data_IF_022104386328
#
_entry.id   IF_022104386328
#
_cell.length_a   1.000
_cell.length_b   1.000
_cell.length_c   1.000
_cell.angle_alpha   90.00
_cell.angle_beta   90.00
_cell.angle_gamma   90.00
#
_symmetry.space_group_name_H-M   'P 1'
#
loop_
_entity.id
_entity.type
_entity.pdbx_description
1 polymer ?
#
# COMPACT_ATOMS: atom_id res chain seq x y z
N UNK A 1 -2.25 24.33 20.08
CA UNK A 1 -0.84 23.71 20.01
C UNK A 1 -1.29 22.21 20.03
N UNK A 2 -0.76 21.93 18.69
CA UNK A 2 -1.14 20.28 18.14
C UNK A 2 0.55 19.88 18.84
N UNK A 3 0.11 19.10 20.03
CA UNK A 3 1.07 18.07 20.90
C UNK A 3 1.12 17.10 19.45
N UNK A 4 2.52 16.67 19.07
CA UNK A 4 3.10 15.59 18.16
C UNK A 4 3.78 14.62 18.91
N UNK A 5 3.11 13.47 19.60
CA UNK A 5 4.07 12.67 20.18
C UNK A 5 4.95 11.55 19.18
N UNK A 6 6.29 12.01 19.42
CA UNK A 6 6.64 11.22 18.10
C UNK A 6 7.26 9.79 18.91
N UNK A 7 6.81 8.64 18.61
CA UNK A 7 7.14 7.82 18.99
C UNK A 7 8.54 7.63 18.15
N UNK A 8 9.50 7.63 18.02
CA UNK A 8 10.95 7.02 17.37
C UNK A 8 11.11 5.92 17.70
N UNK A 9 10.65 4.91 16.76
CA UNK A 9 11.22 3.99 16.64
C UNK A 9 12.75 3.62 16.98
N UNK A 10 13.33 2.69 17.84
CA UNK A 10 14.58 2.34 17.65
C UNK A 10 14.73 1.40 16.52
N UNK A 11 15.74 0.96 16.20
CA UNK A 11 15.73 0.32 14.86
C UNK A 11 15.69 -0.92 15.35
N UNK A 12 14.76 -1.33 14.43
CA UNK A 12 14.54 -3.12 14.88
C UNK A 12 16.12 -3.85 14.25
N UNK A 13 17.05 -3.38 15.56
CA UNK A 13 18.34 -4.53 14.97
C UNK A 13 18.41 -5.48 15.78
N UNK A 14 17.31 -6.21 16.18
CA UNK A 14 17.33 -6.98 16.97
C UNK A 14 17.19 -8.29 15.11
N UNK A 15 17.75 -9.10 15.04
CA UNK A 15 17.85 -10.34 13.94
C UNK A 15 16.94 -10.63 14.68
N UNK A 16 15.52 -10.75 13.50
CA UNK A 16 14.44 -11.17 13.74
C UNK A 16 14.83 -12.93 13.28
N UNK A 17 14.77 -13.95 14.16
CA UNK A 17 14.79 -15.45 13.65
C UNK A 17 14.41 -15.36 11.94
N UNK A 18 15.58 -15.99 11.47
CA UNK A 18 15.15 -16.43 9.75
C UNK A 18 13.67 -16.74 9.57
N UNK A 19 12.73 -17.64 10.62
CA UNK A 19 11.38 -18.02 10.55
C UNK A 19 10.62 -16.93 10.82
N UNK A 20 10.87 -15.89 11.53
CA UNK A 20 9.71 -14.76 12.11
C UNK A 20 9.65 -14.04 10.40
N UNK A 21 10.82 -13.48 9.99
CA UNK A 21 11.17 -13.75 8.60
C UNK A 21 10.26 -13.62 7.31
N UNK A 22 10.50 -14.75 7.09
CA UNK A 22 9.27 -15.59 6.30
C UNK A 22 7.85 -15.85 6.81
N UNK A 23 7.59 -15.68 7.92
CA UNK A 23 6.24 -15.78 8.36
C UNK A 23 5.50 -14.37 8.38
N UNK A 24 6.32 -13.66 8.31
CA UNK A 24 6.00 -11.87 8.43
C UNK A 24 6.22 -11.03 6.86
N UNK A 25 6.33 -12.07 5.86
CA UNK A 25 6.24 -11.67 4.69
C UNK A 25 5.07 -11.99 3.77
N UNK A 26 4.47 -13.43 4.66
CA UNK A 26 3.42 -14.08 4.01
C UNK A 26 2.28 -13.43 4.68
N UNK A 27 1.79 -12.87 6.01
CA UNK A 27 1.27 -12.20 5.97
C UNK A 27 0.80 -11.36 5.30
N UNK A 28 2.00 -10.25 5.41
CA UNK A 28 2.08 -9.00 4.52
C UNK A 28 1.57 -9.02 2.78
N UNK A 29 1.90 -10.17 2.41
CA UNK A 29 1.75 -10.40 0.89
C UNK A 29 -0.23 -10.81 0.65
N UNK A 30 -0.40 -11.72 2.00
CA UNK A 30 -2.02 -11.60 1.79
C UNK A 30 -2.89 -10.90 2.22
N UNK A 31 -2.04 -9.43 3.08
CA UNK A 31 -2.83 -8.17 3.23
C UNK A 31 -2.95 -7.94 2.00
N UNK A 32 -2.16 -7.70 1.05
CA UNK A 32 -1.87 -6.81 -0.23
C UNK A 32 -2.47 -7.69 -1.45
N UNK A 33 -2.88 -9.04 -1.01
CA UNK A 33 -3.37 -10.05 -1.79
C UNK A 33 -5.23 -9.80 -1.50
N UNK A 34 -5.67 -9.55 -0.30
CA UNK A 34 -7.07 -9.03 0.16
C UNK A 34 -7.51 -7.70 -0.47
N UNK A 35 -6.22 -6.64 -0.64
CA UNK A 35 -6.78 -5.21 -1.67
C UNK A 35 -7.03 -5.11 -2.96
N UNK A 36 -6.11 -6.25 -3.85
CA UNK A 36 -6.23 -6.62 -5.18
C UNK A 36 -7.69 -7.76 -5.88
N UNK A 37 -8.19 -8.02 -4.72
CA UNK A 37 -8.60 -8.96 -4.65
C UNK A 37 -10.20 -8.31 -4.25
N UNK A 38 -10.76 -7.71 -3.36
CA UNK A 38 -11.87 -7.37 -2.73
C UNK A 38 -11.98 -5.58 -2.33
N UNK A 39 -11.10 -4.69 -3.02
CA UNK A 39 -11.02 -3.87 -2.81
C UNK A 39 -10.54 -2.81 -4.07
N UNK A 40 -9.57 -2.93 -4.87
CA UNK A 40 -9.32 -2.60 -6.00
C UNK A 40 -10.17 -2.54 -7.31
N UNK A 41 -10.80 -3.96 -7.36
CA UNK A 41 -11.38 -3.87 -8.64
C UNK A 41 -12.65 -3.32 -8.12
N UNK A 42 -13.45 -3.26 -7.43
CA UNK A 42 -14.50 -2.98 -6.78
C UNK A 42 -14.46 -1.21 -7.14
N UNK A 43 -13.80 -1.34 -6.69
CA UNK A 43 -13.37 0.86 -6.54
C UNK A 43 -13.36 1.40 -8.11
N UNK A 44 -12.30 0.34 -8.95
CA UNK A 44 -11.73 0.23 -10.17
C UNK A 44 -13.57 0.11 -11.27
N UNK A 45 -14.20 -0.95 -11.00
CA UNK A 45 -15.71 -1.09 -11.47
C UNK A 45 -16.71 0.25 -11.13
N UNK A 46 -16.56 0.67 -10.05
CA UNK A 46 -17.26 1.69 -9.29
C UNK A 46 -16.85 3.14 -10.61
N UNK A 47 -15.71 3.64 -10.44
CA UNK A 47 -15.25 4.46 -11.36
C UNK A 47 -15.91 4.66 -12.47
N UNK A 48 -15.53 3.24 -13.41
CA UNK A 48 -15.95 2.94 -14.84
C UNK A 48 -17.52 3.21 -14.45
N UNK A 49 -18.09 2.58 -13.91
CA UNK A 49 -19.68 3.61 -14.37
C UNK A 49 -20.24 4.05 -13.88
N UNK A 50 -19.37 4.94 -12.96
CA UNK A 50 -19.96 6.95 -12.56
C UNK A 50 -19.28 7.59 -13.44
N UNK A 51 -17.66 7.40 -13.95
CA UNK A 51 -16.85 8.66 -14.46
C UNK A 51 -17.08 7.97 -15.88
N UNK A 52 -17.88 8.98 -16.72
CA UNK A 52 -17.66 9.09 -18.34
C UNK A 52 -16.39 9.14 -18.96
N UNK A 53 -15.26 10.28 -18.08
CA UNK A 53 -14.21 10.09 -18.78
C UNK A 53 -13.10 8.85 -18.00
N UNK A 54 -13.56 8.11 -17.43
CA UNK A 54 -12.84 6.87 -16.62
C UNK A 54 -12.33 6.02 -18.06
N UNK A 55 -12.56 5.65 -19.04
CA UNK A 55 -11.65 4.99 -20.27
C UNK A 55 -10.88 6.28 -20.68
N UNK A 56 -11.11 7.27 -21.15
CA UNK A 56 -10.30 8.71 -21.83
C UNK A 56 -9.02 8.50 -21.21
N UNK A 57 -9.13 8.80 -19.62
CA UNK A 57 -8.26 9.03 -18.02
C UNK A 57 -7.21 8.17 -18.57
N UNK A 58 -7.86 6.34 -18.31
CA UNK A 58 -7.55 5.60 -18.19
C UNK A 58 -5.94 5.25 -19.50
N UNK A 59 -6.64 5.54 -20.52
CA UNK A 59 -5.59 5.40 -21.83
C UNK A 59 -4.13 6.20 -21.41
N UNK A 60 -4.56 7.41 -20.96
CA UNK A 60 -3.49 8.71 -20.68
C UNK A 60 -2.05 8.07 -19.38
N UNK A 61 -2.64 6.33 -18.73
CA UNK A 61 -1.76 6.40 -17.93
C UNK A 61 -0.68 5.89 -18.45
N UNK A 62 0.49 5.59 -18.04
CA UNK A 62 1.72 5.43 -18.58
C UNK A 62 1.74 3.74 -18.19
N UNK A 63 2.36 3.24 -19.69
CA UNK A 63 3.56 2.07 -19.65
C UNK A 63 1.68 0.78 -19.62
N UNK A 64 1.63 -0.48 -18.93
CA UNK A 64 0.88 -1.08 -18.69
C UNK A 64 -0.43 -1.07 -18.07
N UNK A 65 -0.64 0.02 -17.11
CA UNK A 65 -1.66 0.23 -16.49
C UNK A 65 -2.79 0.18 -16.82
N UNK A 66 -3.19 1.16 -18.47
CA UNK A 66 -3.89 1.20 -19.20
C UNK A 66 -4.90 -0.11 -19.06
N UNK A 67 -4.20 -0.71 -19.58
CA UNK A 67 -4.20 -2.58 -20.02
C UNK A 67 -4.55 -3.81 -18.88
N UNK A 68 -4.21 -3.34 -17.78
CA UNK A 68 -4.53 -3.70 -16.28
C UNK A 68 -5.51 -3.41 -15.41
N UNK A 69 -6.12 -1.64 -15.75
CA UNK A 69 -7.26 -1.39 -15.09
C UNK A 69 -8.56 -1.88 -16.01
N UNK A 70 -8.48 -1.82 -17.40
CA UNK A 70 -9.28 -2.68 -18.50
C UNK A 70 -9.54 -3.80 -18.53
N UNK A 71 -8.49 -4.34 -18.12
CA UNK A 71 -9.00 -6.03 -17.66
C UNK A 71 -9.64 -6.42 -17.07
N UNK A 72 -9.25 -5.38 -15.18
CA UNK A 72 -9.67 -6.07 -14.38
C UNK A 72 -11.33 -5.20 -14.11
N UNK A 73 -12.29 -4.25 -14.84
CA UNK A 73 -13.15 -4.23 -15.20
C UNK A 73 -13.91 -5.51 -16.22
N UNK A 74 -13.01 -6.04 -17.35
CA UNK A 74 -13.43 -7.00 -17.88
C UNK A 74 -13.42 -8.31 -17.33
N UNK A 75 -12.67 -8.52 -16.38
CA UNK A 75 -12.95 -9.99 -15.61
C UNK A 75 -13.80 -9.40 -14.50
N UNK A 76 -14.08 -8.34 -14.22
CA UNK A 76 -14.92 -7.97 -13.23
C UNK A 76 -16.75 -8.32 -13.58
N UNK A 77 -17.07 -7.92 -14.47
CA UNK A 77 -18.53 -7.38 -15.29
C UNK A 77 -18.65 -8.54 -16.47
N UNK A 78 -17.68 -9.24 -16.73
CA UNK A 78 -18.08 -10.29 -17.66
C UNK A 78 -17.67 -11.31 -17.64
N UNK A 79 -16.31 -11.86 -17.06
CA UNK A 79 -16.10 -13.24 -16.69
C UNK A 79 -16.05 -13.56 -15.91
N UNK A 80 -15.54 -13.18 -14.66
CA UNK A 80 -15.63 -13.47 -13.20
C UNK A 80 -17.53 -12.99 -12.48
N UNK A 81 -18.75 -12.31 -13.22
CA UNK A 81 -19.49 -11.66 -12.35
C UNK A 81 -20.48 -13.03 -11.81
N UNK A 82 -20.13 -12.98 -11.04
CA UNK A 82 -21.45 -14.42 -9.87
C UNK A 82 -22.65 -13.81 -10.04
N UNK A 83 -23.42 -14.51 -10.41
CA UNK A 83 -25.08 -14.62 -9.96
C UNK A 83 -25.75 -15.36 -8.74
N UNK A 84 -24.56 -16.26 -8.47
CA UNK A 84 -25.28 -17.03 -7.09
C UNK A 84 -24.27 -17.50 -5.96
N UNK A 85 -24.37 -17.83 -5.21
CA UNK A 85 -23.28 -18.28 -3.99
C UNK A 85 -22.65 -19.55 -4.89
N UNK A 86 -22.76 -20.51 -5.40
CA UNK A 86 -22.03 -21.39 -6.01
C UNK A 86 -21.49 -20.97 -7.06
N UNK A 87 -21.47 -19.74 -7.63
CA UNK A 87 -20.82 -19.26 -8.85
C UNK A 87 -19.67 -18.69 -7.87
N UNK A 88 -19.16 -17.92 -6.67
CA UNK A 88 -18.56 -17.43 -5.73
C UNK A 88 -17.55 -18.30 -5.56
N UNK A 89 -18.20 -19.60 -4.74
CA UNK A 89 -17.25 -20.88 -4.61
C UNK A 89 -16.49 -21.36 -5.38
N UNK A 90 -17.03 -21.79 -6.72
CA UNK A 90 -16.38 -21.61 -7.84
C UNK A 90 -15.08 -20.78 -8.11
N UNK A 91 -15.07 -19.53 -7.91
CA UNK A 91 -14.21 -18.55 -8.32
C UNK A 91 -13.20 -18.73 -7.08
N UNK A 92 -13.41 -18.81 -6.00
CA UNK A 92 -12.37 -19.04 -5.11
C UNK A 92 -11.79 -20.51 -5.03
N UNK A 93 -12.51 -21.41 -5.73
CA UNK A 93 -11.81 -22.75 -6.06
C UNK A 93 -10.54 -22.22 -6.87
N UNK A 94 -11.09 -21.93 -7.81
CA UNK A 94 -10.32 -21.84 -9.32
C UNK A 94 -9.30 -20.74 -9.07
N UNK A 95 -9.58 -19.63 -8.33
CA UNK A 95 -8.46 -19.06 -7.57
C UNK A 95 -7.32 -19.63 -6.70
N UNK A 96 -7.75 -20.36 -5.95
CA UNK A 96 -6.92 -21.32 -4.99
C UNK A 96 -6.23 -21.83 -5.78
N UNK A 97 -6.39 -22.77 -7.02
CA UNK A 97 -5.59 -23.31 -7.89
C UNK A 97 -4.44 -22.22 -8.85
N UNK A 98 -4.68 -21.47 -9.35
CA UNK A 98 -4.33 -20.54 -9.91
C UNK A 98 -2.64 -20.14 -8.62
N UNK A 99 -3.17 -19.64 -7.34
CA UNK A 99 -2.11 -19.32 -6.86
C UNK A 99 -1.33 -19.94 -6.13
N UNK A 100 -1.75 -21.25 -5.54
CA UNK A 100 -0.39 -22.29 -4.96
C UNK A 100 -0.48 -23.40 -5.76
N UNK A 101 -1.22 -23.65 -6.95
CA UNK A 101 -0.63 -24.47 -8.10
C UNK A 101 -0.04 -24.03 -8.49
N UNK A 102 -0.94 -23.37 -9.88
CA UNK A 102 -0.38 -22.96 -11.54
C UNK A 102 0.22 -21.81 -11.49
N UNK A 103 0.16 -21.03 -10.76
CA UNK A 103 1.80 -19.89 -10.69
C UNK A 103 2.97 -20.72 -10.41
N UNK A 104 2.71 -21.40 -9.13
CA UNK A 104 3.80 -21.88 -8.71
C UNK A 104 5.02 -23.17 -9.95
N UNK A 105 3.72 -24.17 -10.41
CA UNK A 105 3.85 -24.81 -10.92
C UNK A 105 5.02 -23.82 -12.36
N UNK A 106 4.34 -22.49 -12.48
CA UNK A 106 4.85 -21.63 -13.70
C UNK A 106 6.51 -21.22 -13.41
N UNK A 107 6.01 -21.00 -11.94
CA UNK A 107 7.50 -20.65 -11.37
C UNK A 107 8.58 -21.91 -11.55
N UNK A 108 8.33 -22.78 -10.85
CA UNK A 108 9.15 -23.89 -11.51
C UNK A 108 9.69 -24.39 -12.52
N UNK A 109 8.76 -23.67 -13.62
CA UNK A 109 9.50 -23.90 -14.84
C UNK A 109 9.83 -23.26 -15.27
N UNK A 110 9.86 -22.03 -15.03
CA UNK A 110 11.12 -20.70 -15.51
C UNK A 110 11.99 -21.06 -14.55
N UNK A 111 12.14 -21.34 -13.69
CA UNK A 111 13.94 -21.82 -12.82
C UNK A 111 13.27 -23.10 -11.96
N UNK A 112 13.41 -23.78 -12.77
CA UNK A 112 13.86 -25.50 -12.23
C UNK A 112 14.88 -25.31 -11.17
N UNK A 113 14.13 -26.23 -10.15
CA UNK A 113 14.23 -26.49 -8.71
C UNK A 113 15.88 -26.60 -8.71
N UNK A 114 17.00 -27.89 -9.48
CA UNK A 114 18.23 -27.86 -10.27
C UNK A 114 19.07 -26.88 -10.48
N UNK A 115 18.22 -25.71 -10.96
CA UNK A 115 18.74 -24.25 -12.30
C UNK A 115 19.69 -23.68 -11.20
N UNK A 116 21.24 -23.91 -11.85
CA UNK A 116 22.38 -22.84 -11.30
C UNK A 116 22.39 -21.48 -12.04
N UNK A 117 22.99 -20.96 -10.60
CA UNK A 117 23.30 -19.27 -11.25
C UNK A 117 24.78 -19.29 -12.25
N UNK A 118 24.74 -18.07 -12.98
CA UNK A 118 26.33 -17.77 -13.73
C UNK A 118 27.37 -17.96 -12.77
N UNK A 119 27.22 -18.06 -11.38
CA UNK A 119 28.34 -18.43 -10.02
C UNK A 119 28.79 -19.92 -10.33
N UNK A 120 27.64 -20.63 -10.79
CA UNK A 120 27.64 -22.11 -10.90
C UNK A 120 27.19 -22.61 -9.24
N UNK A 121 26.46 -21.89 -8.00
CA UNK A 121 25.59 -22.21 -7.00
C UNK A 121 23.87 -22.62 -7.67
N UNK A 122 23.59 -23.15 -6.64
CA UNK A 122 22.10 -23.07 -6.87
C UNK A 122 21.36 -22.10 -6.71
N UNK A 123 20.48 -22.04 -7.42
CA UNK A 123 19.17 -20.88 -7.93
C UNK A 123 18.65 -20.67 -6.31
N UNK A 124 17.79 -21.85 -6.14
CA UNK A 124 17.29 -21.91 -4.81
C UNK A 124 17.95 -22.07 -3.50
N UNK A 125 19.12 -21.21 -3.12
CA UNK A 125 19.66 -21.22 -2.30
C UNK A 125 19.80 -20.02 -1.50
N UNK A 126 19.70 -20.09 -0.28
CA UNK A 126 20.05 -18.78 0.99
C UNK A 126 18.91 -18.79 0.85
N UNK A 127 18.19 -17.08 0.85
CA UNK A 127 16.91 -16.49 1.18
C UNK A 127 16.00 -17.03 0.30
N UNK A 128 16.59 -17.57 -1.23
CA UNK A 128 15.44 -18.15 -2.03
C UNK A 128 15.05 -19.67 -1.90
N UNK A 129 13.94 -19.92 -1.40
CA UNK A 129 13.53 -21.19 -1.05
C UNK A 129 12.75 -21.60 -2.16
N UNK A 130 12.84 -23.13 -2.60
CA UNK A 130 12.02 -23.82 -4.11
C UNK A 130 10.83 -24.24 -3.75
N UNK A 131 10.01 -23.86 -4.08
CA UNK A 131 8.68 -23.90 -4.07
C UNK A 131 8.29 -25.30 -4.14
N UNK A 132 7.04 -25.92 -4.18
CA UNK A 132 6.23 -27.01 -4.41
C UNK A 132 4.86 -26.49 -4.64
N UNK A 133 4.21 -26.54 -5.64
CA UNK A 133 2.45 -26.71 -6.09
C UNK A 133 1.74 -27.44 -5.11
N UNK A 134 0.70 -27.23 -4.58
CA UNK A 134 -0.22 -27.87 -3.90
C UNK A 134 -1.65 -28.38 -4.44
N UNK A 135 -2.11 -29.25 -3.85
CA UNK A 135 -3.16 -30.23 -4.60
C UNK A 135 -4.71 -29.92 -3.60
N UNK A 136 -5.40 -29.69 -4.27
CA UNK A 136 -6.61 -29.46 -3.77
C UNK A 136 -7.40 -30.59 -2.79
N UNK A 137 -7.05 -30.63 -1.64
CA UNK A 137 -8.06 -31.66 -0.30
C UNK A 137 -9.13 -30.44 -0.02
N UNK A 138 -10.29 -31.33 -0.14
CA UNK A 138 -11.62 -30.92 0.09
C UNK A 138 -11.80 -31.04 2.01
N UNK A 139 -10.94 -32.11 2.27
CA UNK A 139 -10.64 -32.35 3.58
C UNK A 139 -9.87 -31.82 4.73
N UNK A 140 -8.87 -30.90 3.62
CA UNK A 140 -7.98 -30.52 3.99
C UNK A 140 -8.79 -28.88 5.08
N UNK A 141 -8.63 -28.63 6.64
CA UNK A 141 -9.28 -27.54 7.03
C UNK A 141 -8.90 -26.43 6.52
N UNK A 142 -7.59 -26.18 6.15
CA UNK A 142 -6.64 -25.26 5.88
C UNK A 142 -7.49 -24.78 4.43
N UNK A 143 -7.32 -25.25 3.34
CA UNK A 143 -8.34 -25.04 2.36
C UNK A 143 -9.37 -24.70 2.44
N UNK A 144 -10.18 -25.76 2.82
CA UNK A 144 -11.55 -25.15 3.12
C UNK A 144 -11.85 -23.82 3.56
N UNK A 145 -10.79 -23.30 4.32
CA UNK A 145 -10.98 -22.37 5.17
C UNK A 145 -10.74 -20.90 4.39
N UNK A 146 -9.40 -21.07 3.07
CA UNK A 146 -9.53 -20.28 2.18
C UNK A 146 -10.73 -20.41 1.37
N UNK A 147 -11.47 -20.99 0.89
CA UNK A 147 -12.45 -20.88 0.05
C UNK A 147 -13.75 -20.32 0.62
N UNK A 148 -13.89 -20.58 1.57
CA UNK A 148 -15.29 -20.09 2.60
C UNK A 148 -15.31 -18.28 2.92
N UNK A 149 -13.56 -18.06 3.07
CA UNK A 149 -13.35 -16.91 3.48
C UNK A 149 -13.28 -16.15 1.76
N UNK A 150 -12.76 -16.75 0.83
CA UNK A 150 -12.68 -16.06 -0.32
C UNK A 150 -13.90 -16.00 -0.99
N UNK A 151 -14.65 -16.82 -0.90
CA UNK A 151 -15.98 -16.76 -1.04
C UNK A 151 -16.72 -15.69 -0.61
N UNK A 152 -16.69 -15.72 0.77
CA UNK A 152 -17.87 -14.24 1.49
C UNK A 152 -17.22 -13.42 1.28
N UNK A 153 -15.92 -12.97 0.70
CA UNK A 153 -15.49 -11.67 0.56
C UNK A 153 -16.16 -11.44 -0.85
N UNK A 154 -15.76 -12.20 -2.03
CA UNK A 154 -16.53 -12.03 -3.09
C UNK A 154 -17.43 -11.82 -3.22
N UNK A 155 -18.64 -12.99 -2.78
CA UNK A 155 -19.65 -12.51 -2.28
C UNK A 155 -20.44 -10.97 -2.29
N UNK A 156 -19.88 -10.39 -0.84
CA UNK A 156 -19.67 -9.24 -0.15
C UNK A 156 -19.61 -8.33 -1.17
N UNK A 157 -18.75 -8.48 -2.48
CA UNK A 157 -18.43 -7.41 -3.32
C UNK A 157 -19.01 -7.13 -4.19
N UNK A 158 -19.81 -7.94 -4.47
CA UNK A 158 -21.14 -8.27 -5.57
C UNK A 158 -22.32 -8.13 -4.99
N UNK A 159 -22.76 -7.73 -3.42
CA UNK A 159 -23.83 -7.60 -3.12
C UNK A 159 -24.48 -8.88 -2.95
N UNK A 160 -23.99 -10.21 -3.17
CA UNK A 160 -24.39 -11.22 -2.82
C UNK A 160 -24.51 -11.81 -1.25
N UNK A 161 -25.77 -12.60 -0.81
CA UNK A 161 -25.47 -13.34 0.35
C UNK A 161 -24.26 -14.79 0.28
N UNK A 162 -23.54 -14.61 1.29
CA UNK A 162 -22.86 -15.71 1.50
C UNK A 162 -23.03 -16.73 2.74
N UNK A 163 -22.84 -17.79 2.58
CA UNK A 163 -22.82 -18.75 3.41
C UNK A 163 -22.08 -19.39 4.33
N UNK A 164 -22.13 -20.01 5.30
CA UNK A 164 -21.31 -20.56 6.33
C UNK A 164 -21.43 -22.17 6.48
N UNK A 165 -22.50 -22.89 5.23
CA UNK A 165 -22.28 -24.10 5.29
C UNK A 165 -21.42 -24.79 4.62
N UNK A 166 -19.83 -25.06 5.47
CA UNK A 166 -19.04 -26.01 5.19
C UNK A 166 -19.25 -27.26 4.23
N UNK A 167 -20.31 -28.17 5.03
CA UNK A 167 -20.72 -29.28 4.74
C UNK A 167 -21.71 -29.15 2.85
N UNK A 168 -22.46 -27.93 2.53
CA UNK A 168 -22.77 -27.65 1.49
C UNK A 168 -21.58 -27.40 1.11
N UNK A 169 -20.73 -26.50 1.05
CA UNK A 169 -19.53 -26.44 0.19
C UNK A 169 -18.72 -27.26 -0.27
N UNK A 170 -18.43 -27.82 0.80
CA UNK A 170 -17.41 -29.60 0.09
C UNK A 170 -18.40 -30.34 -0.77
N UNK A 171 -19.45 -30.21 -0.58
CA UNK A 171 -20.50 -31.00 -1.55
C UNK A 171 -20.50 -30.56 -3.35
N UNK A 172 -20.40 -28.94 -3.12
CA UNK A 172 -20.89 -27.95 -4.20
C UNK A 172 -19.27 -28.70 -4.76
N UNK A 173 -18.07 -28.33 -4.14
CA UNK A 173 -16.78 -28.64 -4.61
C UNK A 173 -16.23 -30.05 -5.33
N UNK A 174 -16.77 -31.13 -4.60
CA UNK A 174 -16.65 -32.57 -5.28
C UNK A 174 -17.34 -32.41 -6.49
N UNK A 175 -18.58 -31.72 -7.01
CA UNK A 175 -18.51 -31.90 -8.13
C UNK A 175 -18.29 -31.30 -9.21
N UNK A 176 -16.97 -30.06 -9.21
CA UNK A 176 -16.03 -29.64 -9.91
C UNK A 176 -15.08 -30.34 -10.20
N UNK A 177 -14.73 -30.33 -11.29
CA UNK A 177 -13.43 -30.38 -11.96
C UNK A 177 -12.45 -29.34 -12.29
N UNK A 178 -11.56 -30.25 -11.88
CA UNK A 178 -10.26 -29.33 -11.41
C UNK A 178 -10.22 -28.31 -12.38
N UNK A 179 -9.49 -27.15 -12.66
CA UNK A 179 -9.16 -26.46 -14.06
C UNK A 179 -7.89 -27.10 -14.38
N UNK A 180 -8.15 -26.27 -15.84
CA UNK A 180 -7.02 -27.38 -16.91
C UNK A 180 -6.25 -26.46 -16.98
N UNK A 181 -4.54 -27.37 -16.77
CA UNK A 181 -3.61 -26.18 -16.16
C UNK A 181 -3.31 -25.08 -17.64
N UNK A 182 -3.41 -23.89 -17.50
CA UNK A 182 -3.08 -22.67 -18.83
C UNK A 182 -2.63 -22.43 -19.72
N UNK A 183 -1.78 -23.60 -19.72
CA UNK A 183 -0.82 -23.63 -20.61
C UNK A 183 0.49 -22.83 -19.88
N UNK A 184 1.98 -23.41 -19.97
CA UNK A 184 3.17 -22.39 -18.90
C UNK A 184 3.74 -21.37 -20.33
N UNK A 185 3.26 -19.75 -19.82
CA UNK A 185 3.75 -18.91 -20.45
C UNK A 185 5.19 -18.42 -20.29
N UNK A 186 6.13 -18.70 -21.52
CA UNK A 186 7.56 -19.02 -21.27
C UNK A 186 8.22 -17.46 -20.86
N UNK A 187 8.79 -17.24 -19.82
CA UNK A 187 9.63 -16.12 -19.86
C UNK A 187 11.51 -17.07 -19.72
N UNK A 188 12.04 -16.18 -20.68
CA UNK A 188 13.49 -16.51 -20.71
C UNK A 188 14.29 -16.19 -19.63
N UNK A 189 14.12 -15.36 -19.09
CA UNK A 189 14.60 -13.92 -18.25
C UNK A 189 13.73 -13.00 -17.56
N UNK A 190 14.46 -12.88 -16.05
CA UNK A 190 14.06 -11.63 -15.38
C UNK A 190 13.97 -10.49 -15.98
N UNK A 191 14.65 -10.12 -17.44
CA UNK A 191 14.54 -8.83 -17.90
C UNK A 191 13.16 -8.63 -18.84
N UNK A 192 13.17 -10.40 -19.48
CA UNK A 192 11.89 -10.27 -20.11
C UNK A 192 10.52 -10.52 -19.70
N UNK A 193 10.38 -10.32 -18.39
CA UNK A 193 9.29 -10.74 -17.41
C UNK A 193 8.66 -9.06 -17.07
N UNK A 194 9.80 -7.84 -17.56
CA UNK A 194 9.50 -6.54 -17.47
C UNK A 194 9.74 -5.80 -18.87
N UNK A 195 9.67 -6.57 -19.88
CA UNK A 195 10.09 -6.18 -21.18
C UNK A 195 9.03 -6.37 -22.35
N UNK A 196 8.37 -7.36 -22.26
CA UNK A 196 7.44 -8.07 -23.58
C UNK A 196 6.43 -7.42 -23.34
N UNK A 197 5.63 -6.30 -22.17
CA UNK A 197 4.15 -5.82 -22.13
C UNK A 197 4.10 -4.44 -23.27
N UNK A 198 4.92 -4.04 -24.22
CA UNK A 198 5.17 -2.80 -24.59
C UNK A 198 4.62 -2.84 -26.08
N UNK A 199 4.57 -3.96 -26.83
CA UNK A 199 4.09 -3.98 -28.27
C UNK A 199 2.72 -4.93 -28.37
N UNK A 200 2.78 -5.97 -27.28
CA UNK A 200 1.84 -6.89 -27.36
C UNK A 200 0.10 -6.02 -27.33
N UNK A 201 0.59 -4.98 -26.06
CA UNK A 201 -0.32 -4.03 -25.19
C UNK A 201 -1.66 -3.56 -26.13
N UNK A 202 -1.19 -2.74 -26.94
CA UNK A 202 -2.20 -1.97 -27.84
C UNK A 202 -3.26 -3.19 -28.37
N UNK A 203 -2.93 -4.18 -29.63
CA UNK A 203 -4.20 -4.30 -30.40
C UNK A 203 -4.60 -5.44 -28.93
N UNK A 204 -4.21 -5.75 -27.89
CA UNK A 204 -4.91 -6.74 -27.03
C UNK A 204 -5.73 -5.44 -26.23
N UNK A 205 -5.26 -4.45 -25.69
CA UNK A 205 -5.85 -3.16 -25.28
C UNK A 205 -7.76 -2.94 -26.19
N UNK A 206 -7.58 -2.80 -27.49
CA UNK A 206 -8.26 -2.67 -28.11
C UNK A 206 -9.55 -4.06 -28.38
N UNK A 207 -9.37 -4.79 -27.97
CA UNK A 207 -9.81 -5.80 -28.08
C UNK A 207 -10.95 -6.09 -26.92
N UNK A 208 -10.09 -5.66 -25.72
CA UNK A 208 -11.09 -5.53 -24.30
C UNK A 208 -11.84 -4.40 -24.39
N UNK A 209 -11.24 -3.31 -24.83
CA UNK A 209 -12.39 -1.88 -24.87
C UNK A 209 -13.29 -2.71 -26.02
N UNK A 210 -13.52 -2.80 -26.66
CA UNK A 210 -14.87 -2.87 -27.78
C UNK A 210 -15.10 -4.57 -27.00
N UNK A 211 -15.19 -5.28 -25.62
CA UNK A 211 -16.17 -6.10 -25.01
C UNK A 211 -16.55 -5.66 -23.86
N UNK A 212 -16.16 -4.38 -23.49
CA UNK A 212 -16.69 -3.78 -22.51
C UNK A 212 -17.87 -3.46 -22.34
N UNK A 213 -19.03 -3.54 -21.33
CA UNK A 213 -20.50 -3.41 -21.32
C UNK A 213 -20.68 -2.04 -21.28
N UNK A 214 -21.25 -1.27 -22.18
CA UNK A 214 -21.96 0.55 -21.98
C UNK A 214 -22.57 0.19 -20.67
N UNK A 215 -22.11 1.45 -19.52
CA UNK A 215 -22.84 1.59 -18.78
C UNK A 215 -24.27 1.32 -19.07
N UNK A 216 -24.35 2.78 -19.74
CA UNK A 216 -25.90 2.87 -19.51
C UNK A 216 -26.81 1.92 -19.70
N UNK A 217 -26.63 0.67 -20.40
CA UNK A 217 -27.65 -0.38 -21.25
C UNK A 217 -28.22 -1.55 -20.33
N UNK A 218 -27.05 -1.81 -19.70
CA UNK A 218 -27.06 -3.24 -18.89
C UNK A 218 -26.69 -3.21 -17.11
N UNK A 219 -25.97 -1.95 -16.90
CA UNK A 219 -25.55 -1.62 -15.43
C UNK A 219 -26.21 -0.86 -14.86
N UNK A 220 -27.24 -0.38 -15.25
CA UNK A 220 -28.44 0.59 -14.34
C UNK A 220 -28.45 -0.03 -12.74
N UNK A 221 -27.83 1.15 -12.10
CA UNK A 221 -28.03 0.97 -10.67
C UNK A 221 -27.07 0.05 -9.82
N UNK A 222 -26.49 -1.10 -10.88
CA UNK A 222 -25.15 -2.00 -10.45
C UNK A 222 -24.06 -1.42 -9.35
N UNK A 223 -23.83 -1.52 -8.74
CA UNK A 223 -22.42 -0.88 -8.19
C UNK A 223 -21.91 -2.37 -7.56
N UNK A 224 -20.86 -2.21 -7.05
CA UNK A 224 -19.77 -3.35 -6.31
C UNK A 224 -19.40 -2.60 -4.74
N UNK A 225 -19.09 -3.51 -4.02
CA UNK A 225 -19.11 -3.34 -2.84
C UNK A 225 -17.63 -2.99 -2.15
N UNK A 226 -16.18 -2.41 -2.26
CA UNK A 226 -15.19 -2.60 -1.94
C UNK A 226 -14.90 -2.62 -0.39
N UNK A 227 -14.21 -3.78 0.00
CA UNK A 227 -14.08 -4.01 1.29
C UNK A 227 -12.87 -3.05 1.87
N UNK A 228 -12.56 -2.58 2.66
CA UNK A 228 -11.91 -2.23 3.48
C UNK A 228 -11.59 -2.80 4.71
N UNK A 229 -10.30 -3.56 4.95
CA UNK A 229 -10.11 -4.39 5.91
C UNK A 229 -9.81 -4.07 7.36
N UNK A 230 -10.90 -4.53 7.66
CA UNK A 230 -11.57 -4.04 9.45
C UNK A 230 -10.65 -5.74 10.19
N UNK A 231 -9.39 -5.28 11.10
CA UNK A 231 -8.61 -6.55 11.76
C UNK A 231 -9.27 -6.98 13.09
N UNK A 232 -10.60 -6.17 13.55
CA UNK A 232 -10.88 -6.26 15.01
C UNK A 232 -12.33 -6.06 14.55
N UNK A 233 -12.72 -7.19 13.45
CA UNK A 233 -13.81 -7.88 13.68
C UNK A 233 -13.87 -9.48 13.05
N UNK A 234 -14.19 -10.25 14.08
CA UNK A 234 -13.82 -11.95 13.96
C UNK A 234 -14.94 -12.20 13.01
N UNK A 235 -16.23 -11.71 12.62
CA UNK A 235 -17.43 -12.16 11.85
C UNK A 235 -17.29 -11.84 10.59
N UNK A 236 -16.59 -10.84 9.28
CA UNK A 236 -16.35 -10.58 8.43
C UNK A 236 -15.17 -11.12 7.51
N UNK A 237 -14.99 -12.51 7.95
CA UNK A 237 -13.85 -13.38 7.42
C UNK A 237 -12.29 -12.89 6.89
N UNK A 238 -12.45 -11.46 7.43
CA UNK A 238 -11.13 -10.82 6.77
C UNK A 238 -9.61 -11.44 7.18
N UNK A 239 -10.22 -11.48 8.39
CA UNK A 239 -8.76 -12.33 9.22
C UNK A 239 -8.30 -13.78 9.09
N UNK A 240 -9.91 -14.48 8.76
CA UNK A 240 -9.87 -15.31 7.92
C UNK A 240 -9.08 -15.95 6.85
N UNK A 241 -9.64 -15.18 6.10
CA UNK A 241 -8.77 -15.41 4.51
C UNK A 241 -7.50 -14.81 4.94
N UNK A 242 -6.73 -13.86 5.44
CA UNK A 242 -5.80 -13.27 5.40
C UNK A 242 -4.95 -14.71 6.15
N UNK A 243 -5.19 -15.45 6.92
CA UNK A 243 -4.73 -16.36 8.06
C UNK A 243 -4.89 -17.95 6.83
N UNK A 244 -5.52 -18.06 6.37
CA UNK A 244 -5.68 -19.35 5.44
C UNK A 244 -4.48 -18.67 4.05
N UNK A 245 -5.03 -17.67 3.66
CA UNK A 245 -3.87 -17.27 2.16
C UNK A 245 -2.61 -17.39 2.49
N UNK A 246 -2.64 -16.95 3.81
CA UNK A 246 -0.74 -16.72 4.50
C UNK A 246 -0.19 -18.31 4.19
N UNK A 247 -0.82 -18.89 4.99
CA UNK A 247 -0.42 -20.42 5.24
C UNK A 247 -0.52 -21.42 4.32
N UNK A 248 -1.08 -21.14 3.63
CA UNK A 248 -1.34 -22.11 2.14
C UNK A 248 -0.18 -21.07 1.51
N UNK A 249 0.05 -20.09 1.13
CA UNK A 249 1.86 -19.78 0.28
C UNK A 249 2.84 -20.70 1.36
N UNK A 250 2.82 -20.08 2.38
CA UNK A 250 3.88 -20.86 3.54
C UNK A 250 4.09 -21.88 3.45
N UNK A 251 3.08 -23.35 2.84
CA UNK A 251 3.24 -24.32 2.63
C UNK A 251 3.63 -24.26 1.38
N UNK A 252 3.37 -23.73 0.81
CA UNK A 252 4.36 -23.64 -0.53
C UNK A 252 5.42 -23.61 -0.65
N UNK A 253 6.27 -23.06 0.21
CA UNK A 253 7.57 -22.59 0.25
C UNK A 253 8.67 -23.53 1.57
N UNK A 254 7.83 -24.07 2.16
CA UNK A 254 7.94 -24.93 3.30
C UNK A 254 8.35 -24.00 4.09
N UNK A 255 7.21 -22.98 4.40
CA UNK A 255 7.50 -21.90 5.96
C UNK A 255 6.45 -22.41 6.78
N UNK A 256 6.93 -22.68 8.41
CA UNK A 256 6.28 -22.94 9.57
C UNK A 256 4.60 -21.57 9.20
N UNK A 257 3.27 -22.76 9.37
CA UNK A 257 2.54 -21.39 9.55
C UNK A 257 1.96 -21.11 10.73
N UNK A 258 1.96 -19.54 10.54
CA UNK A 258 1.61 -18.35 11.60
C UNK A 258 0.14 -18.82 12.27
N UNK A 259 0.07 -19.09 13.87
CA UNK A 259 -2.40 -18.60 13.94
C UNK A 259 -2.03 -17.24 13.66
N UNK A 260 -3.36 -17.26 14.24
CA UNK A 260 -4.62 -16.12 13.93
C UNK A 260 -3.95 -15.34 14.71
N UNK A 261 -3.25 -15.35 15.64
CA UNK A 261 -3.05 -13.92 16.42
C UNK A 261 -1.75 -13.26 16.07
N UNK A 262 -0.92 -13.88 15.85
CA UNK A 262 0.43 -13.28 14.85
C UNK A 262 0.22 -13.03 13.75
N UNK A 263 -0.23 -13.41 12.90
CA UNK A 263 -0.61 -13.09 11.52
C UNK A 263 -1.58 -11.65 11.41
N UNK A 264 -2.60 -11.12 12.44
CA UNK A 264 -3.23 -10.42 13.05
C UNK A 264 -2.11 -9.16 13.12
N UNK A 265 -1.09 -9.16 14.47
CA UNK A 265 -0.10 -8.61 14.87
C UNK A 265 0.25 -8.06 13.35
N UNK A 266 0.63 -8.91 11.97
CA UNK A 266 1.45 -8.90 11.64
C UNK A 266 0.62 -8.05 10.53
N UNK A 267 -0.49 -8.10 9.98
CA UNK A 267 -0.95 -8.02 8.71
C UNK A 267 -1.92 -6.66 9.17
N UNK A 268 -2.30 -6.81 10.56
CA UNK A 268 -2.63 -5.64 11.14
C UNK A 268 -1.99 -4.27 11.09
N UNK A 269 -0.79 -4.27 10.87
CA UNK A 269 0.34 -3.67 11.40
C UNK A 269 0.11 -3.49 12.69
N UNK A 270 -0.29 -4.11 13.76
CA UNK A 270 -0.71 -3.72 15.23
C UNK A 270 0.56 -3.28 16.15
N UNK A 271 0.74 -2.23 16.41
CA UNK A 271 1.87 -1.70 17.40
C UNK A 271 1.35 -2.19 18.64
N UNK A 272 2.50 -2.98 19.45
CA UNK A 272 1.88 -3.26 20.64
C UNK A 272 2.02 -2.12 21.31
N UNK A 273 1.19 -2.03 22.39
CA UNK A 273 0.83 -1.26 23.76
C UNK A 273 0.29 -1.67 24.55
N UNK A 274 0.88 -0.99 25.66
CA UNK A 274 0.73 -1.30 27.13
C UNK A 274 0.45 0.30 28.31
N UNK A 275 -0.57 0.23 28.97
CA UNK A 275 -0.58 1.22 30.13
C UNK A 275 0.08 1.69 30.57
N UNK A 276 1.05 0.55 30.88
CA UNK A 276 2.51 1.12 31.95
C UNK A 276 3.52 1.79 31.41
N UNK A 277 3.86 1.50 29.99
CA UNK A 277 4.82 2.37 28.96
C UNK A 277 4.16 3.91 28.80
N UNK A 278 2.46 4.18 28.92
CA UNK A 278 2.02 5.01 28.13
C UNK A 278 1.92 6.08 28.93
N UNK A 279 1.70 5.59 30.51
CA UNK A 279 1.63 6.41 32.23
C UNK A 279 3.08 6.46 32.60
N UNK A 280 3.85 6.01 32.17
CA UNK A 280 5.16 6.48 32.24
C UNK A 280 5.80 7.61 32.00
N UNK A 281 5.49 7.17 29.92
CA UNK A 281 6.11 8.32 29.01
C UNK A 281 5.07 9.63 29.32
N UNK A 282 3.92 9.53 29.63
CA UNK A 282 2.65 10.50 29.97
C UNK A 282 3.55 11.65 31.22
N UNK A 283 4.28 10.79 32.61
CA UNK A 283 4.78 10.91 33.91
C UNK A 283 5.42 11.91 33.27
N UNK A 284 6.75 11.62 32.17
CA UNK A 284 7.87 12.40 31.79
C UNK A 284 7.94 13.78 31.06
N UNK A 285 6.55 13.19 29.72
CA UNK A 285 5.84 14.60 29.34
C UNK A 285 5.39 15.89 30.24
N UNK A 286 4.54 15.35 31.24
CA UNK A 286 4.40 16.73 32.32
C UNK A 286 5.37 17.34 33.24
N UNK A 287 6.53 16.41 33.44
CA UNK A 287 7.87 16.80 33.85
C UNK A 287 8.06 17.88 32.98
N UNK A 288 8.05 17.63 31.27
CA UNK A 288 9.22 18.92 30.63
C UNK A 288 7.84 19.87 30.49
N UNK A 289 7.03 19.84 30.79
CA UNK A 289 5.48 20.54 30.25
C UNK A 289 5.68 21.81 31.62
N UNK A 290 6.13 21.27 32.80
CA UNK A 290 6.74 22.54 34.29
C UNK A 290 7.46 23.66 33.41
N UNK A 291 8.81 22.81 32.73
CA UNK A 291 9.74 24.00 32.47
C UNK A 291 9.48 24.88 31.19
N UNK A 292 8.48 24.06 30.25
CA UNK A 292 7.41 24.66 29.29
C UNK A 292 6.32 26.11 30.40
N UNK A 293 5.78 25.73 31.26
CA UNK A 293 4.89 26.92 31.25
C UNK A 293 5.95 28.18 32.31
N UNK A 294 6.77 27.82 32.96
CA UNK A 294 7.87 28.56 33.47
C UNK A 294 9.00 29.09 32.92
N UNK A 295 8.83 28.84 31.37
CA UNK A 295 9.38 29.95 30.46
C UNK A 295 10.73 29.65 30.22
N UNK A 296 11.68 28.23 30.82
CA UNK A 296 12.66 27.78 30.64
C UNK A 296 13.36 28.15 29.38
N UNK A 297 14.66 28.91 29.16
CA UNK A 297 15.34 29.21 28.23
C UNK A 297 16.20 28.46 27.87
N UNK A 298 17.04 27.44 28.90
CA UNK A 298 18.32 27.26 28.98
C UNK A 298 18.25 25.46 28.08
N UNK A 299 18.62 24.83 27.02
CA UNK A 299 18.95 23.86 26.51
C UNK A 299 18.66 23.03 27.79
N UNK A 300 19.94 22.95 29.00
CA UNK A 300 20.43 22.17 29.79
C UNK A 300 19.22 22.11 30.46
N UNK A 301 18.41 22.55 31.25
CA UNK A 301 16.97 22.39 31.83
C UNK A 301 16.14 21.38 31.07
N UNK A 302 16.02 21.27 29.78
CA UNK A 302 14.92 20.07 29.34
C UNK A 302 15.63 18.70 28.71
N UNK A 303 14.97 17.78 29.24
CA UNK A 303 15.70 16.05 28.55
C UNK A 303 14.86 15.98 27.68
N UNK A 304 15.36 15.32 26.73
CA UNK A 304 14.79 14.00 26.00
C UNK A 304 14.51 12.74 26.68
N UNK A 305 14.16 11.90 26.84
CA UNK A 305 13.73 10.99 27.57
C UNK A 305 13.53 9.32 26.88
N UNK A 306 14.39 8.76 27.12
CA UNK A 306 14.15 6.94 26.57
C UNK A 306 14.04 5.76 27.44
N UNK A 307 13.31 5.44 27.36
CA UNK A 307 12.90 3.98 28.38
C UNK A 307 12.39 2.82 27.48
N UNK A 308 13.23 1.79 28.30
CA UNK A 308 12.81 0.88 28.04
C UNK A 308 12.22 -0.24 29.22
N UNK A 309 11.36 -0.60 29.30
CA UNK A 309 10.93 -1.07 30.60
C UNK A 309 11.15 -2.42 30.95
N UNK A 310 11.33 -3.12 29.90
CA UNK A 310 11.89 -4.71 29.75
C UNK A 310 13.21 -4.63 30.03
N UNK A 311 14.31 -3.75 30.14
CA UNK A 311 15.18 -3.82 30.57
C UNK A 311 15.68 -2.97 31.76
N UNK A 312 14.22 -2.58 32.82
CA UNK A 312 14.19 -1.39 33.01
C UNK A 312 15.13 0.31 32.79
N UNK A 313 15.66 0.03 31.98
CA UNK A 313 16.43 1.13 31.26
C UNK A 313 15.85 2.62 30.80
N UNK A 314 16.49 3.53 31.63
CA UNK A 314 16.05 4.80 31.51
C UNK A 314 17.42 5.86 31.02
N UNK A 315 17.16 6.73 30.28
CA UNK A 315 17.91 7.73 29.76
C UNK A 315 17.24 8.69 29.03
N UNK A 316 18.14 9.57 29.40
CA UNK A 316 17.62 11.25 29.63
C UNK A 316 19.15 12.12 28.69
N UNK A 317 18.72 12.86 27.94
CA UNK A 317 19.86 13.66 26.57
C UNK A 317 19.38 14.89 26.92
N UNK A 318 20.00 15.51 26.57
CA UNK A 318 19.86 17.06 26.18
C UNK A 318 18.83 17.32 24.91
N UNK A 319 18.14 17.67 24.58
CA UNK A 319 17.99 18.12 23.13
C UNK A 319 19.02 18.96 22.42
N UNK A 320 19.51 18.87 21.50
CA UNK A 320 19.67 19.41 20.09
C UNK A 320 19.32 20.45 19.85
N UNK A 321 20.68 21.64 20.04
CA UNK A 321 20.43 23.26 19.74
C UNK A 321 20.17 23.31 17.80
N UNK A 322 19.13 24.18 17.66
CA UNK A 322 19.55 24.00 16.29
C UNK A 322 20.20 24.61 15.62
N UNK A 323 20.58 23.48 14.38
CA UNK A 323 21.50 24.39 13.23
C UNK A 323 21.46 25.40 13.57
N UNK A 324 22.72 26.16 12.96
CA UNK A 324 22.51 27.80 12.69
C UNK A 324 22.71 27.91 11.34
N UNK A 325 22.52 28.80 10.10
CA UNK A 325 23.09 28.70 8.96
C UNK A 325 23.23 30.24 9.06
N UNK A 326 23.62 30.47 7.72
CA UNK A 326 24.22 32.08 7.70
C UNK A 326 23.94 32.00 6.23
N UNK A 327 23.28 33.27 5.77
CA UNK A 327 23.65 34.07 4.89
C UNK A 327 24.32 35.68 4.80
N UNK A 328 24.95 36.05 3.88
CA UNK A 328 26.06 37.26 4.11
C UNK A 328 26.62 37.49 5.53
N UNK A 329 25.86 38.15 6.28
CA UNK A 329 26.45 38.79 7.77
C UNK A 329 24.89 38.11 8.68
N UNK A 330 23.76 37.35 8.54
CA UNK A 330 22.77 37.38 8.67
C UNK A 330 23.20 35.83 9.07
N UNK A 331 22.57 35.37 10.59
CA UNK A 331 22.45 33.97 11.04
C UNK A 331 21.23 33.76 11.26
N UNK A 332 20.20 32.57 10.50
CA UNK A 332 19.09 31.97 11.21
C UNK A 332 18.52 30.67 11.59
N UNK A 333 17.96 30.16 11.94
CA UNK A 333 17.68 28.71 12.27
C UNK A 333 16.33 28.41 12.11
N UNK A 334 16.38 26.94 12.19
CA UNK A 334 14.70 26.56 11.84
C UNK A 334 13.57 27.21 12.54
N UNK A 335 13.83 28.15 13.61
CA UNK A 335 12.81 28.92 14.18
C UNK A 335 12.28 30.40 13.16
N UNK A 336 13.48 30.94 12.87
CA UNK A 336 13.29 32.07 12.16
C UNK A 336 12.54 31.94 10.82
N UNK A 337 12.04 33.25 10.48
CA UNK A 337 10.79 33.33 9.23
C UNK A 337 11.47 34.60 8.73
N UNK A 338 10.77 34.95 7.46
CA UNK A 338 10.72 36.59 6.91
C UNK A 338 8.93 37.00 7.09
N UNK A 339 8.42 37.46 8.16
CA UNK A 339 7.12 38.21 8.70
C UNK A 339 7.14 39.46 7.45
N UNK A 340 6.49 38.89 5.84
CA UNK A 340 5.95 39.75 4.91
C UNK A 340 4.77 40.20 5.32
N UNK A 341 4.18 41.33 5.07
CA UNK A 341 2.47 41.20 4.96
C UNK A 341 2.42 41.76 3.14
N UNK A 342 1.73 40.81 3.51
CA UNK A 342 0.89 40.71 2.21
C UNK A 342 -0.07 41.96 1.64
N UNK A 343 -0.65 42.70 2.76
CA UNK A 343 -1.34 43.53 2.24
C UNK A 343 -0.74 45.20 2.42
N UNK A 344 -0.66 45.66 1.66
CA UNK A 344 -0.46 47.14 1.60
C UNK A 344 -1.52 47.93 2.25
N UNK A 345 -0.78 49.30 2.58
CA UNK A 345 -1.15 50.40 3.55
C UNK A 345 -2.53 50.73 2.81
N UNK A 346 -2.68 50.66 1.17
CA UNK A 346 -3.96 50.92 0.72
C UNK A 346 -4.82 49.92 0.42
N UNK A 347 -4.63 49.03 0.72
CA UNK A 347 -5.59 47.68 0.85
C UNK A 347 -5.14 46.79 -0.08
N UNK A 348 -4.75 47.29 -0.71
CA UNK A 348 -4.31 45.89 -1.87
C UNK A 348 -3.57 44.88 -1.84
N UNK A 349 -3.54 44.09 -2.42
CA UNK A 349 -2.64 42.55 -2.02
C UNK A 349 -1.26 42.56 -3.06
N UNK A 350 0.04 42.88 -2.32
CA UNK A 350 1.11 42.76 -2.22
C UNK A 350 1.98 42.12 -4.30
N UNK A 351 1.94 42.70 -5.13
CA UNK A 351 2.14 41.80 -6.12
C UNK A 351 3.57 41.28 -6.03
N UNK A 352 3.84 40.24 -7.07
CA UNK A 352 4.55 39.42 -7.48
C UNK A 352 6.19 40.39 -7.19
N UNK A 353 6.20 41.01 -8.11
CA UNK A 353 7.12 42.45 -8.65
C UNK A 353 7.46 42.98 -7.13
N UNK A 354 6.83 43.09 -6.22
CA UNK A 354 7.00 43.81 -5.16
C UNK A 354 7.73 43.20 -3.90
N UNK A 355 7.21 41.79 -4.21
CA UNK A 355 7.91 40.70 -3.28
C UNK A 355 9.01 40.45 -3.81
N UNK A 356 9.69 40.26 -4.88
CA UNK A 356 10.75 40.32 -5.12
C UNK A 356 11.37 41.28 -5.12
N UNK A 357 11.14 42.49 -5.14
CA UNK A 357 11.94 43.90 -4.91
C UNK A 357 11.58 44.08 -3.61
N UNK A 358 10.86 43.57 -2.60
CA UNK A 358 11.23 44.07 -1.26
C UNK A 358 12.76 42.85 -0.79
N UNK A 359 12.77 41.65 -1.31
CA UNK A 359 13.57 40.82 -0.89
C UNK A 359 15.39 41.23 -1.45
N UNK A 360 14.84 41.68 -2.66
CA UNK A 360 16.27 42.40 -2.73
C UNK A 360 17.03 43.86 -2.10
N UNK A 361 15.99 44.87 -1.77
CA UNK A 361 15.68 46.39 -1.09
C UNK A 361 16.30 46.34 -0.05
N UNK A 362 14.97 45.33 0.78
CA UNK A 362 15.29 45.24 1.95
C UNK A 362 15.98 43.98 3.04
N UNK A 363 16.43 43.26 2.43
CA UNK A 363 17.05 41.67 2.55
C UNK A 363 17.98 41.41 1.79
N UNK A 364 18.33 42.07 0.72
CA UNK A 364 19.75 42.19 -0.09
C UNK A 364 19.91 41.24 -0.58
N UNK A 365 19.01 39.95 -1.07
CA UNK A 365 18.56 38.76 -1.82
C UNK A 365 17.87 38.96 -2.70
N UNK A 366 18.29 38.58 -3.60
CA UNK A 366 17.96 38.10 -5.09
C UNK A 366 16.68 36.65 -4.91
N UNK A 367 16.15 36.47 -5.13
CA UNK A 367 15.05 35.78 -4.95
C UNK A 367 15.26 34.73 -6.23
N UNK A 368 15.92 33.68 -6.72
CA UNK A 368 16.17 32.88 -7.96
C UNK A 368 14.98 31.61 -8.14
N UNK A 369 14.28 31.42 -7.06
CA UNK A 369 12.79 30.43 -7.34
C UNK A 369 12.20 30.67 -5.91
N UNK A 370 10.87 30.97 -6.26
CA UNK A 370 9.83 30.93 -5.06
C UNK A 370 8.45 29.57 -5.67
N UNK A 371 8.08 29.08 -4.60
CA UNK A 371 7.24 27.90 -4.55
C UNK A 371 6.31 28.14 -3.41
N UNK A 372 5.05 27.58 -3.39
CA UNK A 372 4.01 27.12 -2.26
C UNK A 372 3.51 26.23 -2.89
N UNK A 373 4.39 25.06 -1.75
CA UNK A 373 3.75 23.87 -1.77
C UNK A 373 4.68 23.07 -3.01
N UNK A 374 4.19 22.36 -4.26
CA UNK A 374 4.56 21.67 -5.42
C UNK A 374 4.40 22.67 -6.37
N UNK A 375 3.86 23.88 -5.76
CA UNK A 375 3.67 24.60 -7.20
C UNK A 375 5.13 25.90 -7.08
N UNK A 376 5.36 25.90 -8.80
CA UNK A 376 6.70 26.67 -8.25
C UNK A 376 6.02 28.71 -9.22
N UNK A 377 5.78 29.34 -8.31
CA UNK A 377 5.12 30.84 -9.03
C UNK A 377 5.82 31.64 -9.09
N UNK A 378 7.39 31.14 -8.84
CA UNK A 378 8.42 32.35 -9.66
C UNK A 378 9.47 31.55 -9.69
N UNK A 379 10.07 31.60 -11.33
CA UNK A 379 11.79 31.22 -11.47
C UNK A 379 12.45 32.21 -12.26
N UNK A 380 13.91 31.94 -12.11
CA UNK A 380 14.97 32.86 -12.79
C UNK A 380 14.79 32.34 -14.41
N UNK A 381 14.21 31.10 -14.34
CA UNK A 381 14.63 30.10 -16.00
C UNK A 381 12.86 29.92 -16.32
N UNK A 382 12.00 30.85 -16.04
CA UNK A 382 10.64 30.96 -16.24
C UNK A 382 11.12 31.72 -17.83
N UNK A 383 10.11 31.50 -18.96
CA UNK A 383 10.11 32.06 -20.02
C UNK A 383 9.42 33.61 -19.86
N UNK A 384 9.94 34.62 -20.78
CA UNK A 384 9.38 35.56 -20.40
C UNK A 384 8.13 36.28 -20.28
N UNK A 385 7.44 35.34 -21.31
CA UNK A 385 6.05 35.83 -21.45
C UNK A 385 4.85 35.28 -19.80
N UNK A 386 5.52 33.89 -19.75
CA UNK A 386 5.18 33.62 -18.26
C UNK A 386 5.21 34.86 -16.97
N UNK A 387 6.44 35.39 -17.24
CA UNK A 387 7.20 36.54 -16.19
C UNK A 387 6.26 37.54 -16.40
N UNK A 388 6.10 37.97 -17.75
CA UNK A 388 5.32 39.21 -17.96
C UNK A 388 3.74 38.76 -16.91
N UNK A 389 3.50 37.81 -17.36
CA UNK A 389 1.81 37.73 -16.71
C UNK A 389 1.38 37.78 -15.23
N UNK A 390 3.04 37.38 -14.75
CA UNK A 390 2.97 37.19 -13.25
C UNK A 390 3.24 38.32 -12.16
N UNK A 391 4.10 38.75 -13.28
CA UNK A 391 4.88 39.89 -12.21
C UNK A 391 4.41 40.67 -11.63
N UNK A 392 2.64 41.40 -12.05
CA UNK A 392 2.07 42.14 -11.51
C UNK A 392 0.84 41.69 -11.08
N UNK A 393 0.71 40.21 -10.75
CA UNK A 393 -0.09 39.66 -10.03
C UNK A 393 0.05 39.46 -8.67
N UNK A 394 -1.40 39.70 -7.68
CA UNK A 394 -0.90 39.57 -6.06
C UNK A 394 -0.13 38.16 -5.85
#
# INVERSE_FOLDING_TARGET
MRWMVIIVRGPENGSKPKAQQGEGRGAGWARDEFEVLFKQPAEIVNQYLTDPKFVEETLHLAGIQPLEVLQTVHRSLVLHWPQTWADCVTWAYHHWHSQYSDNIRQLLHSFPPDRLTSSGALFWSGPKRCPHPLTFDVNNPLHLDYVMAAANLFAQTYGLTGSQDRAAVTTHLQSLQAPMDPGIRIHASDQELQGTSASVGDDYLEKIRAKLPSPEAKLRGFKMYPIDFEKDNDRNFHMDFIVAASNLRAENYGISPADRHKSKLIAGKIIPAIATATAAVVGLVCLELYKVVQGHQKLESYKNSFINLALPFFSFSEPVAPPHHKYYNQEWTLWDRFDVQGLQSNGEEMTLRQFLDYFKTEHKLEITVLSQGVCILYSIFMPAAKLKERLDQP
#
